data_IF_348106001689
#
_entry.id   IF_348106001689
#
_cell.length_a   1.000
_cell.length_b   1.000
_cell.length_c   1.000
_cell.angle_alpha   90.00
_cell.angle_beta   90.00
_cell.angle_gamma   90.00
#
_symmetry.space_group_name_H-M   'P 1'
#
loop_
_entity.id
_entity.type
_entity.pdbx_description
1 polymer ?
#
# COMPACT_ATOMS: atom_id res chain seq x y z
N UNK A 1 5.54 -19.87 -23.49
CA UNK A 1 6.19 -18.82 -21.64
C UNK A 1 5.97 -19.80 -20.91
N UNK A 2 6.91 -20.22 -19.97
CA UNK A 2 7.02 -20.09 -18.45
C UNK A 2 5.72 -19.56 -17.57
N UNK A 3 4.39 -19.97 -17.32
CA UNK A 3 3.93 -19.32 -16.02
C UNK A 3 4.31 -19.44 -14.72
N UNK A 4 4.70 -18.16 -14.73
CA UNK A 4 4.71 -17.83 -12.96
C UNK A 4 3.24 -17.44 -12.32
N UNK A 5 3.85 -18.41 -10.77
CA UNK A 5 2.32 -18.17 -9.85
C UNK A 5 1.65 -16.65 -10.36
N UNK A 6 2.60 -15.86 -9.90
CA UNK A 6 2.21 -14.33 -10.03
C UNK A 6 3.09 -13.49 -10.86
N UNK A 7 2.47 -12.62 -11.65
CA UNK A 7 3.32 -11.69 -12.95
C UNK A 7 4.30 -11.12 -12.30
N UNK A 8 5.45 -11.36 -13.17
CA UNK A 8 6.73 -10.16 -12.30
C UNK A 8 6.71 -9.45 -12.70
N UNK A 9 7.34 -8.54 -11.33
CA UNK A 9 7.75 -7.24 -11.61
C UNK A 9 8.74 -6.89 -12.20
N UNK A 10 8.45 -5.58 -13.87
CA UNK A 10 9.98 -5.37 -14.45
C UNK A 10 9.98 -3.48 -14.08
N UNK A 11 11.16 -3.71 -14.43
CA UNK A 11 12.24 -2.53 -14.34
C UNK A 11 12.17 -2.56 -12.35
N UNK A 12 12.41 -2.87 -12.04
CA UNK A 12 12.79 -3.13 -10.38
C UNK A 12 13.95 -2.74 -10.22
N UNK A 13 15.09 -2.67 -10.55
CA UNK A 13 16.00 -2.01 -10.14
C UNK A 13 16.48 -1.03 -9.51
N UNK A 14 15.63 0.06 -10.33
CA UNK A 14 15.91 1.58 -9.67
C UNK A 14 15.14 1.30 -7.19
N UNK A 15 14.08 1.18 -7.46
CA UNK A 15 13.57 1.12 -6.11
C UNK A 15 14.09 -0.33 -5.12
N UNK A 16 15.08 -1.86 -5.82
CA UNK A 16 15.67 -2.62 -5.14
C UNK A 16 17.55 -1.75 -5.30
N UNK A 17 17.64 -0.61 -5.99
CA UNK A 17 18.36 0.04 -5.69
C UNK A 17 18.63 1.50 -4.68
N UNK A 18 17.83 1.79 -4.19
CA UNK A 18 17.23 2.75 -3.14
C UNK A 18 17.27 1.74 -1.93
N UNK A 19 16.58 1.09 -2.10
CA UNK A 19 16.33 -0.17 -0.05
C UNK A 19 17.81 -0.63 -0.05
N UNK A 20 18.67 -0.78 -0.77
CA UNK A 20 20.05 -1.58 -0.49
C UNK A 20 21.04 -0.41 0.19
N UNK A 21 20.78 0.65 -1.08
CA UNK A 21 21.51 1.93 -0.32
C UNK A 21 21.22 2.37 1.01
N UNK A 22 20.06 2.07 1.86
CA UNK A 22 19.84 2.27 3.06
C UNK A 22 19.86 1.07 3.80
N UNK A 23 21.18 1.01 4.70
CA UNK A 23 21.54 -0.10 6.08
C UNK A 23 20.05 -0.52 6.40
N UNK A 24 19.12 0.75 7.24
CA UNK A 24 17.94 0.92 8.12
C UNK A 24 16.89 -0.30 7.23
N UNK A 25 16.77 -0.03 6.02
CA UNK A 25 15.82 -0.49 4.83
C UNK A 25 16.04 -1.95 4.55
N UNK A 26 17.36 -2.74 4.51
CA UNK A 26 17.97 -3.60 4.75
C UNK A 26 17.42 -4.66 5.91
N UNK A 27 17.32 -3.91 6.97
CA UNK A 27 17.27 -4.20 8.36
C UNK A 27 16.08 -4.59 8.38
N UNK A 28 14.99 -3.53 7.96
CA UNK A 28 13.67 -4.04 8.17
C UNK A 28 12.78 -4.96 7.23
N UNK A 29 13.65 -5.25 6.01
CA UNK A 29 13.04 -6.17 5.37
C UNK A 29 13.46 -7.64 5.78
N UNK A 30 14.67 -7.51 6.12
CA UNK A 30 15.44 -9.00 7.18
C UNK A 30 14.48 -8.80 8.05
N UNK A 31 14.34 -8.13 9.03
CA UNK A 31 13.83 -8.23 10.72
C UNK A 31 12.13 -8.86 9.66
N UNK A 32 10.93 -8.43 8.98
CA UNK A 32 9.97 -8.94 8.55
C UNK A 32 10.52 -10.52 7.74
N UNK A 33 10.74 -10.77 6.77
CA UNK A 33 11.15 -12.13 6.53
C UNK A 33 11.44 -13.29 7.17
N UNK A 34 12.25 -12.75 8.30
CA UNK A 34 12.42 -13.54 9.76
C UNK A 34 11.02 -14.12 10.22
N UNK A 35 10.38 -13.08 10.83
CA UNK A 35 9.17 -12.88 11.47
C UNK A 35 8.22 -14.12 10.70
N UNK A 36 7.95 -13.62 9.44
CA UNK A 36 7.00 -14.39 8.75
C UNK A 36 7.84 -16.20 8.53
N UNK A 37 9.05 -16.32 8.36
CA UNK A 37 9.75 -17.61 8.36
C UNK A 37 9.72 -18.20 9.54
N UNK A 38 9.78 -17.69 10.73
CA UNK A 38 9.76 -18.13 12.07
C UNK A 38 7.63 -18.79 12.54
N UNK A 39 7.18 -18.23 11.77
CA UNK A 39 5.41 -18.62 12.12
C UNK A 39 5.50 -20.07 11.51
N UNK A 40 5.22 -20.61 12.49
CA UNK A 40 4.97 -22.46 12.24
C UNK A 40 3.65 -22.67 11.37
N UNK A 41 3.78 -22.82 10.19
CA UNK A 41 2.41 -23.33 9.76
C UNK A 41 2.87 -24.56 10.02
N UNK A 42 2.06 -25.00 10.52
CA UNK A 42 1.94 -26.54 11.05
C UNK A 42 1.52 -27.35 9.36
N UNK A 43 2.40 -28.47 8.80
CA UNK A 43 2.42 -28.95 7.74
C UNK A 43 1.49 -29.72 7.51
N UNK A 44 1.01 -30.14 7.31
CA UNK A 44 0.20 -31.14 7.56
C UNK A 44 0.42 -32.28 6.25
N UNK A 45 0.26 -33.42 6.42
CA UNK A 45 0.64 -34.62 5.61
C UNK A 45 0.72 -34.16 3.90
N UNK A 46 -0.36 -33.71 3.78
CA UNK A 46 -0.48 -33.34 1.80
C UNK A 46 0.14 -32.08 1.71
N UNK A 47 0.86 -31.39 2.59
CA UNK A 47 1.83 -30.35 2.14
C UNK A 47 3.41 -30.32 1.73
N UNK A 48 3.58 -31.51 2.18
CA UNK A 48 4.66 -31.91 1.50
C UNK A 48 5.12 -32.09 0.41
N UNK A 49 3.87 -32.81 -0.85
CA UNK A 49 3.97 -33.33 -1.35
C UNK A 49 4.17 -31.79 -2.67
N UNK A 50 3.04 -31.03 -1.94
CA UNK A 50 2.73 -29.50 -2.89
C UNK A 50 4.10 -28.51 -2.55
N UNK A 51 4.59 -28.60 -1.35
CA UNK A 51 6.03 -28.12 -0.93
C UNK A 51 6.65 -28.37 -2.08
N UNK A 52 7.09 -29.66 -2.05
CA UNK A 52 7.50 -30.03 -3.28
C UNK A 52 8.02 -29.19 -4.76
N UNK A 53 6.68 -29.71 -5.29
CA UNK A 53 6.16 -29.22 -6.55
C UNK A 53 6.53 -27.58 -6.09
N UNK A 54 6.10 -27.24 -5.83
CA UNK A 54 6.19 -25.50 -5.88
C UNK A 54 7.53 -25.43 -5.52
N UNK A 55 8.77 -25.64 -5.05
CA UNK A 55 10.09 -25.63 -5.18
C UNK A 55 10.29 -26.35 -6.21
N UNK A 56 10.29 -27.06 -6.74
CA UNK A 56 10.88 -27.45 -8.25
C UNK A 56 10.26 -27.18 -9.32
N UNK A 57 8.95 -26.44 -9.45
CA UNK A 57 8.35 -25.71 -10.12
C UNK A 57 8.81 -23.81 -10.33
N UNK A 58 9.31 -23.47 -9.15
CA UNK A 58 9.79 -22.15 -8.50
C UNK A 58 11.42 -21.81 -9.01
N UNK A 59 11.62 -23.26 -9.05
CA UNK A 59 13.41 -23.20 -9.57
C UNK A 59 13.32 -23.17 -11.17
N UNK A 60 12.13 -24.31 -11.67
CA UNK A 60 12.61 -24.43 -12.97
C UNK A 60 12.18 -23.11 -13.93
N UNK A 61 11.10 -22.14 -13.14
CA UNK A 61 10.66 -21.14 -13.74
C UNK A 61 11.04 -19.52 -13.96
N UNK A 62 12.63 -19.81 -12.25
CA UNK A 62 12.87 -18.44 -11.52
C UNK A 62 11.85 -18.24 -10.66
N UNK A 63 10.92 -18.63 -10.14
CA UNK A 63 9.95 -17.89 -9.44
C UNK A 63 9.95 -17.85 -7.92
N UNK A 64 10.72 -16.58 -7.93
CA UNK A 64 11.10 -16.62 -6.51
C UNK A 64 9.57 -16.51 -5.42
N UNK A 65 8.67 -15.53 -5.98
CA UNK A 65 7.41 -15.07 -5.47
C UNK A 65 6.81 -16.30 -5.21
N UNK A 66 6.46 -17.45 -6.09
CA UNK A 66 5.92 -18.70 -5.58
C UNK A 66 6.71 -19.55 -4.40
N UNK A 67 8.00 -19.51 -4.91
CA UNK A 67 8.62 -20.09 -3.30
C UNK A 67 8.78 -19.23 -2.23
N UNK A 68 8.52 -18.18 -1.97
CA UNK A 68 8.35 -17.11 -0.90
C UNK A 68 6.47 -17.28 -0.79
N UNK A 69 6.00 -17.21 -1.33
CA UNK A 69 4.16 -17.46 -0.77
C UNK A 69 4.20 -19.08 -0.32
N UNK A 70 5.07 -20.10 -0.67
CA UNK A 70 4.73 -21.36 0.41
C UNK A 70 5.73 -20.89 1.45
N UNK A 71 6.69 -20.64 1.33
CA UNK A 71 7.43 -20.73 2.83
C UNK A 71 6.93 -19.86 3.67
N UNK A 72 6.35 -18.53 3.33
CA UNK A 72 5.95 -17.64 4.54
C UNK A 72 5.14 -16.98 4.21
N UNK A 73 4.24 -17.12 2.84
CA UNK A 73 2.51 -16.96 2.70
C UNK A 73 2.69 -15.61 1.86
N UNK A 74 4.03 -15.01 2.00
CA UNK A 74 3.92 -13.64 1.23
C UNK A 74 5.14 -13.40 -0.44
N UNK A 75 4.46 -12.96 -1.10
CA UNK A 75 5.49 -12.86 -2.37
C UNK A 75 6.26 -11.48 -2.13
N UNK A 76 7.21 -11.66 -2.62
CA UNK A 76 8.46 -10.64 -2.24
C UNK A 76 7.87 -9.11 -2.72
N UNK A 77 6.91 -8.75 -3.16
CA UNK A 77 6.18 -7.16 -3.26
C UNK A 77 5.36 -6.92 -1.79
N UNK A 78 4.98 -8.27 -1.14
CA UNK A 78 3.90 -7.75 -0.26
C UNK A 78 4.77 -7.98 1.30
N UNK A 79 6.23 -8.86 1.08
CA UNK A 79 7.08 -8.37 2.15
C UNK A 79 7.87 -6.75 2.00
N UNK A 80 8.11 -6.24 1.00
CA UNK A 80 8.18 -5.32 0.98
C UNK A 80 7.45 -3.87 1.38
N UNK A 81 5.86 -4.24 0.99
CA UNK A 81 4.78 -3.65 1.30
C UNK A 81 4.60 -3.55 3.17
N UNK A 82 4.66 -4.60 3.61
CA UNK A 82 4.68 -5.36 5.02
C UNK A 82 6.10 -4.42 5.96
N UNK A 83 6.91 -4.48 5.43
CA UNK A 83 8.73 -4.24 6.24
C UNK A 83 8.17 -2.19 5.84
N UNK A 84 7.30 -1.95 5.31
CA UNK A 84 6.95 -0.35 4.41
C UNK A 84 8.46 0.40 4.07
N UNK A 85 8.56 -0.32 2.91
CA UNK A 85 9.75 -0.27 2.26
C UNK A 85 8.86 0.76 0.56
N UNK A 86 7.70 -0.12 0.32
CA UNK A 86 6.85 0.45 -0.75
C UNK A 86 5.49 0.65 -0.12
N UNK A 87 4.58 1.67 -1.08
CA UNK A 87 3.78 1.57 -1.04
C UNK A 87 2.62 0.39 -1.30
N UNK A 88 0.98 0.66 -0.03
CA UNK A 88 0.25 -0.33 -0.90
C UNK A 88 -0.31 -0.28 -1.95
N UNK A 89 -1.23 -0.91 -2.61
CA UNK A 89 -2.11 -0.91 -4.05
C UNK A 89 -3.56 -0.13 -3.47
N UNK A 90 -4.11 0.36 -3.93
CA UNK A 90 -5.70 1.01 -3.10
C UNK A 90 -6.13 -0.15 -3.85
N UNK A 91 -6.03 -1.21 -4.66
CA UNK A 91 -7.31 -2.12 -5.27
C UNK A 91 -6.47 -3.50 -5.29
N UNK A 92 -7.24 -4.48 -4.68
CA UNK A 92 -6.78 -6.13 -4.78
C UNK A 92 -7.85 -6.76 -5.16
N UNK A 93 -7.50 -8.22 -5.51
CA UNK A 93 -8.18 -9.03 -5.86
C UNK A 93 -9.57 -9.22 -4.76
N UNK A 94 -9.48 -8.93 -3.05
CA UNK A 94 -10.00 -8.97 -2.22
C UNK A 94 -11.12 -7.43 -2.28
N UNK A 95 -11.21 -7.12 -3.40
CA UNK A 95 -11.53 -5.57 -3.41
C UNK A 95 -10.70 -4.19 -3.42
N UNK A 96 -11.06 -3.31 -2.76
CA UNK A 96 -10.89 -1.87 -2.83
C UNK A 96 -10.30 -1.66 -1.11
N UNK A 97 -8.78 -1.32 -1.15
CA UNK A 97 -8.33 -1.08 -0.20
C UNK A 97 -7.05 0.22 -0.18
N UNK A 98 -7.35 0.96 0.85
CA UNK A 98 -8.59 1.27 1.98
C UNK A 98 -9.97 1.37 1.24
N UNK A 99 -11.02 1.31 2.33
CA UNK A 99 -12.17 1.29 2.00
C UNK A 99 -12.83 2.55 3.08
N UNK A 100 -13.10 3.23 2.30
CA UNK A 100 -14.34 4.40 2.68
C UNK A 100 -15.01 4.48 3.17
N UNK A 101 -15.35 5.06 4.31
CA UNK A 101 -16.41 4.95 5.45
C UNK A 101 -17.34 6.64 5.57
N UNK A 102 -16.82 7.01 4.94
CA UNK A 102 -17.44 8.45 4.40
C UNK A 102 -17.39 8.88 2.84
N UNK A 103 -18.20 9.98 3.02
CA UNK A 103 -17.95 10.71 2.01
C UNK A 103 -17.44 11.83 1.91
N UNK A 104 -16.70 12.89 0.84
CA UNK A 104 -16.31 13.89 0.83
C UNK A 104 -16.26 15.38 1.37
N UNK A 105 -17.76 15.56 2.06
CA UNK A 105 -17.86 16.29 3.15
C UNK A 105 -17.55 15.82 4.65
N UNK A 106 -17.12 14.73 4.50
CA UNK A 106 -16.94 13.49 5.88
C UNK A 106 -17.98 13.20 6.72
N UNK A 107 -19.50 12.86 5.80
CA UNK A 107 -20.74 12.19 6.19
C UNK A 107 -20.44 10.77 6.03
N UNK A 108 -20.51 10.14 7.21
CA UNK A 108 -21.07 8.55 6.72
C UNK A 108 -21.55 7.77 5.69
N UNK A 109 -20.79 7.10 4.77
CA UNK A 109 -21.32 6.39 3.95
C UNK A 109 -22.52 5.67 4.41
N UNK A 110 -23.83 5.50 3.81
CA UNK A 110 -24.42 4.97 3.82
C UNK A 110 -24.41 3.00 3.99
N UNK A 111 -25.37 2.78 5.21
CA UNK A 111 -24.93 1.00 5.91
C UNK A 111 -23.72 0.95 6.65
N UNK A 112 -22.54 1.75 6.81
CA UNK A 112 -21.93 2.10 7.17
C UNK A 112 -21.63 2.61 9.15
N UNK A 113 -22.84 3.08 9.03
CA UNK A 113 -23.18 3.28 10.47
C UNK A 113 -22.85 2.36 12.09
N UNK A 114 -23.41 1.52 11.63
CA UNK A 114 -23.02 0.16 12.91
C UNK A 114 -21.41 -0.17 13.06
N UNK A 115 -20.90 0.11 11.33
CA UNK A 115 -19.88 -0.40 11.67
C UNK A 115 -18.69 0.58 12.16
N UNK A 116 -18.92 1.79 12.18
CA UNK A 116 -17.81 3.40 13.34
C UNK A 116 -18.81 3.17 14.66
N UNK A 117 -17.40 3.59 15.44
CA UNK A 117 -18.01 4.05 16.80
C UNK A 117 -17.95 5.09 16.87
N UNK A 118 -19.12 6.16 17.41
CA UNK A 118 -19.50 7.18 18.10
C UNK A 118 -17.99 7.95 18.24
N UNK A 119 -17.14 7.57 19.10
CA UNK A 119 -15.75 7.97 19.26
C UNK A 119 -15.05 7.98 18.33
N UNK A 120 -15.00 6.95 17.42
CA UNK A 120 -13.78 7.32 16.18
C UNK A 120 -14.36 8.32 15.36
N UNK A 121 -16.01 8.30 15.10
CA UNK A 121 -16.63 9.29 14.18
C UNK A 121 -16.25 10.60 14.85
N UNK A 122 -16.30 10.62 16.13
CA UNK A 122 -16.15 12.27 16.30
C UNK A 122 -14.90 12.75 16.55
N UNK A 123 -14.00 11.92 16.49
CA UNK A 123 -12.82 12.35 16.69
C UNK A 123 -12.10 12.46 14.89
N UNK A 124 -12.53 11.67 13.70
CA UNK A 124 -12.31 11.88 12.46
C UNK A 124 -12.97 13.06 12.07
N UNK A 125 -14.19 13.34 12.70
CA UNK A 125 -14.99 14.98 12.54
C UNK A 125 -14.52 16.04 12.93
N UNK A 126 -13.58 16.15 14.11
CA UNK A 126 -12.82 17.32 14.48
C UNK A 126 -11.32 17.21 13.86
N UNK A 127 -10.72 15.94 12.99
CA UNK A 127 -9.86 16.45 12.80
C UNK A 127 -10.02 17.06 11.18
N UNK A 128 -11.04 16.46 10.48
CA UNK A 128 -12.03 17.02 9.54
C UNK A 128 -12.13 18.21 9.51
N UNK A 129 -12.88 19.08 10.39
CA UNK A 129 -13.22 20.42 10.70
C UNK A 129 -11.81 21.03 11.05
N UNK A 130 -10.98 20.51 11.56
CA UNK A 130 -9.71 21.89 12.29
C UNK A 130 -8.39 21.92 10.78
N UNK A 131 -8.46 20.47 10.03
CA UNK A 131 -7.26 20.33 9.23
C UNK A 131 -7.83 21.37 8.25
N UNK A 132 -6.68 22.13 8.03
CA UNK A 132 -7.01 22.84 5.88
C UNK A 132 -6.49 22.05 5.15
N UNK A 133 -6.53 21.05 4.35
CA UNK A 133 -6.36 20.12 3.74
C UNK A 133 -5.38 21.20 2.69
N UNK A 134 -4.21 20.46 2.34
CA UNK A 134 -3.42 21.00 0.77
C UNK A 134 -4.54 20.79 -0.18
N UNK A 135 -3.97 21.93 -1.13
CA UNK A 135 -4.55 21.66 -2.50
C UNK A 135 -4.39 20.65 -3.44
N UNK A 136 -5.77 20.52 -4.01
CA UNK A 136 -5.84 18.89 -4.58
C UNK A 136 -5.62 17.72 -3.70
N UNK A 137 -6.25 18.02 -2.31
CA UNK A 137 -6.15 16.99 -1.54
C UNK A 137 -7.79 16.58 -0.80
N UNK A 138 -8.30 15.80 -0.62
CA UNK A 138 -8.64 15.27 0.58
C UNK A 138 -8.71 14.51 1.28
N UNK A 139 -9.73 14.93 2.64
CA UNK A 139 -9.51 13.31 4.04
C UNK A 139 -10.84 12.90 4.16
N UNK A 140 -10.69 11.64 4.33
CA UNK A 140 -12.02 10.44 4.85
C UNK A 140 -11.21 9.74 6.15
N UNK A 141 -12.65 8.95 6.69
CA UNK A 141 -12.36 8.00 7.39
C UNK A 141 -11.94 6.67 6.54
N UNK A 142 -11.44 6.12 6.64
CA UNK A 142 -10.98 4.67 6.09
C UNK A 142 -10.63 3.60 7.13
N UNK A 143 -10.88 2.54 6.47
CA UNK A 143 -10.55 1.01 7.07
C UNK A 143 -9.51 0.82 5.65
N UNK A 144 -8.31 0.42 6.31
CA UNK A 144 -6.84 -0.29 5.85
C UNK A 144 -7.02 -1.46 6.18
N UNK A 145 -5.84 -2.60 5.52
CA UNK A 145 -5.92 -3.93 5.70
C UNK A 145 -4.43 -3.86 4.75
N UNK A 146 -4.11 -5.22 5.62
CA UNK A 146 -3.02 -6.25 5.29
C UNK A 146 -3.77 -7.10 4.28
N UNK A 147 -3.22 -7.30 2.56
CA UNK A 147 -3.67 -8.34 1.55
C UNK A 147 -2.72 -9.45 1.60
N UNK A 148 -3.57 -10.24 2.01
CA UNK A 148 -2.65 -11.55 1.84
C UNK A 148 -3.09 -12.19 1.25
N UNK A 149 -1.84 -13.40 0.69
CA UNK A 149 -2.58 -14.36 -0.28
C UNK A 149 -1.81 -15.61 0.06
N UNK A 150 -2.04 -16.93 -0.62
CA UNK A 150 -2.29 -17.87 0.04
C UNK A 150 -2.92 -18.65 -1.30
N UNK A 151 -1.78 -20.19 -1.71
CA UNK A 151 -2.42 -21.26 -2.61
C UNK A 151 -3.82 -21.64 -1.71
N UNK A 152 -4.53 -21.59 -2.73
CA UNK A 152 -6.40 -23.15 -2.88
C UNK A 152 -5.19 -24.22 -2.57
N UNK A 153 -5.99 -25.62 -2.66
CA UNK A 153 -5.57 -26.68 -2.68
C UNK A 153 -5.86 -27.25 -4.25
N UNK A 154 -5.90 -26.16 -5.34
CA UNK A 154 -6.25 -25.99 -6.58
C UNK A 154 -5.21 -25.68 -7.25
N UNK A 155 -3.97 -25.04 -6.31
CA UNK A 155 -2.69 -24.54 -6.39
C UNK A 155 -3.11 -22.76 -7.39
N UNK A 156 -4.32 -22.40 -7.29
CA UNK A 156 -5.02 -21.27 -7.22
C UNK A 156 -4.45 -20.42 -6.25
N UNK A 157 -4.20 -18.97 -6.52
CA UNK A 157 -4.28 -17.73 -5.45
C UNK A 157 -5.38 -16.90 -5.65
N UNK A 158 -5.46 -17.24 -3.80
CA UNK A 158 -6.94 -16.54 -3.46
C UNK A 158 -5.76 -14.87 -2.57
N UNK A 159 -6.84 -14.18 -2.22
CA UNK A 159 -6.49 -13.17 -1.72
C UNK A 159 -7.25 -12.71 -0.55
N UNK A 160 -7.00 -12.24 0.89
CA UNK A 160 -7.76 -12.03 2.17
C UNK A 160 -7.64 -10.72 2.34
N UNK A 161 -8.19 -9.79 2.97
CA UNK A 161 -8.21 -9.15 3.55
C UNK A 161 -7.93 -9.48 5.61
N UNK A 162 -6.79 -8.86 6.01
CA UNK A 162 -6.76 -9.01 7.66
C UNK A 162 -5.66 -7.82 8.23
N UNK A 163 -5.86 -7.70 9.31
CA UNK A 163 -5.49 -6.65 10.08
C UNK A 163 -6.26 -5.28 9.93
N UNK A 164 -7.36 -5.22 10.19
CA UNK A 164 -7.57 -3.88 9.59
C UNK A 164 -7.66 -2.67 10.40
N UNK A 165 -7.18 -1.68 9.99
CA UNK A 165 -6.89 -0.69 10.31
C UNK A 165 -7.49 0.55 10.06
N UNK A 166 -8.37 0.80 11.43
CA UNK A 166 -9.34 2.13 11.31
C UNK A 166 -8.56 3.61 11.38
N UNK A 167 -8.47 4.86 10.52
CA UNK A 167 -7.56 5.87 10.22
C UNK A 167 -8.37 6.67 9.62
N UNK A 168 -7.80 8.24 9.73
CA UNK A 168 -7.59 9.17 8.82
C UNK A 168 -7.11 9.42 7.66
N UNK A 169 -7.78 8.99 6.19
CA UNK A 169 -7.18 8.96 5.47
C UNK A 169 -7.25 10.20 4.55
N UNK A 170 -5.69 10.63 4.26
CA UNK A 170 -5.69 12.06 3.66
C UNK A 170 -5.22 11.34 2.30
N UNK A 171 -6.10 11.92 1.02
CA UNK A 171 -5.55 11.17 -0.64
C UNK A 171 -5.26 12.86 -1.78
N UNK A 172 -4.50 12.66 -2.32
CA UNK A 172 -3.59 13.12 -2.99
C UNK A 172 -3.90 13.36 -4.26
N UNK A 173 -3.78 14.13 -5.07
CA UNK A 173 -3.39 13.83 -6.30
C UNK A 173 -2.11 14.33 -6.43
N UNK A 174 -1.43 13.22 -8.00
CA UNK A 174 0.07 13.40 -8.34
C UNK A 174 -0.22 13.25 -9.60
N UNK A 175 0.82 13.90 -10.12
CA UNK A 175 1.02 13.86 -11.74
C UNK A 175 1.12 12.02 -12.24
N UNK A 176 0.02 11.91 -13.55
CA UNK A 176 0.18 10.66 -13.77
C UNK A 176 0.99 10.35 -14.03
N UNK A 177 1.38 9.38 -13.73
CA UNK A 177 2.62 8.59 -14.22
C UNK A 177 2.42 6.99 -15.17
N UNK A 178 1.77 7.11 -15.44
CA UNK A 178 0.79 5.99 -16.52
C UNK A 178 1.06 6.68 -17.64
N UNK A 179 0.75 8.03 -18.03
CA UNK A 179 0.75 8.56 -19.20
C UNK A 179 2.19 8.84 -19.88
N UNK A 180 3.19 8.22 -18.94
CA UNK A 180 4.70 8.34 -19.29
C UNK A 180 5.19 6.77 -19.76
N UNK A 181 4.34 5.86 -19.67
CA UNK A 181 4.14 4.28 -19.73
C UNK A 181 5.34 4.28 -18.92
N UNK A 182 5.70 4.76 -17.48
CA UNK A 182 5.94 3.67 -16.64
C UNK A 182 5.75 2.38 -15.90
N UNK A 183 6.30 1.94 -15.14
CA UNK A 183 6.11 0.20 -14.80
C UNK A 183 5.64 0.50 -13.50
N UNK A 184 4.87 -0.45 -12.87
CA UNK A 184 4.82 0.41 -11.32
C UNK A 184 6.08 0.00 -10.38
N UNK A 185 6.85 -0.62 -10.99
CA UNK A 185 8.27 -0.29 -9.82
C UNK A 185 8.72 0.71 -10.44
N UNK A 186 8.72 1.37 -11.56
CA UNK A 186 9.07 2.27 -11.73
C UNK A 186 8.52 3.67 -11.15
N UNK A 187 7.18 3.64 -11.38
CA UNK A 187 6.42 4.25 -10.52
C UNK A 187 6.50 4.91 -8.76
N UNK A 188 6.99 3.76 -7.87
CA UNK A 188 7.21 3.51 -6.88
C UNK A 188 8.48 3.96 -6.96
N UNK A 189 9.44 3.87 -7.06
CA UNK A 189 10.79 4.23 -7.26
C UNK A 189 11.01 5.78 -7.29
N UNK A 190 9.74 6.41 -8.27
CA UNK A 190 9.63 8.30 -8.27
C UNK A 190 9.58 8.98 -7.06
N UNK A 191 8.57 7.94 -6.20
CA UNK A 191 7.69 8.36 -5.05
C UNK A 191 8.31 7.94 -4.08
N UNK A 192 9.17 7.34 -4.08
CA UNK A 192 10.30 6.21 -2.88
C UNK A 192 10.51 7.16 -1.86
N UNK A 193 11.39 8.07 -2.42
CA UNK A 193 11.92 9.33 -1.15
C UNK A 193 11.04 9.98 -0.54
N UNK A 194 9.94 9.93 -1.25
CA UNK A 194 8.64 10.70 -0.21
C UNK A 194 7.63 9.73 0.48
N UNK A 195 7.75 8.51 0.16
CA UNK A 195 7.36 7.51 0.82
C UNK A 195 8.37 7.53 2.31
N UNK A 196 9.06 7.08 2.00
CA UNK A 196 10.63 7.11 3.21
C UNK A 196 10.50 8.53 4.26
N UNK A 197 10.17 9.93 3.62
CA UNK A 197 9.87 10.57 4.66
C UNK A 197 9.00 10.82 5.18
N UNK A 198 7.75 10.53 4.83
CA UNK A 198 6.69 10.28 4.90
C UNK A 198 6.53 9.50 6.51
N UNK A 199 7.51 7.85 6.40
CA UNK A 199 7.41 7.37 7.50
C UNK A 199 8.19 7.53 8.16
N UNK A 200 9.39 8.69 8.05
CA UNK A 200 10.48 8.35 9.22
C UNK A 200 9.21 9.96 9.82
N UNK A 201 8.61 10.76 9.60
CA UNK A 201 7.19 11.61 10.06
C UNK A 201 6.62 11.02 10.97
N UNK A 202 5.49 10.04 10.28
CA UNK A 202 4.34 8.96 10.75
C UNK A 202 4.59 7.55 10.28
N UNK A 203 5.70 6.84 11.44
CA UNK A 203 6.04 5.59 11.38
C UNK A 203 4.75 5.25 11.64
N UNK A 204 4.54 4.20 10.59
CA UNK A 204 3.28 2.46 10.73
C UNK A 204 1.95 3.38 10.52
N UNK A 205 2.26 4.78 9.39
CA UNK A 205 1.22 5.36 8.65
C UNK A 205 1.32 4.21 7.51
N UNK A 206 -0.22 3.89 7.08
CA UNK A 206 -0.13 3.16 5.55
C UNK A 206 -0.14 4.00 4.42
N UNK A 207 0.69 3.88 3.67
CA UNK A 207 1.05 4.74 2.46
C UNK A 207 0.57 4.16 1.39
N UNK A 208 -0.58 4.49 0.53
CA UNK A 208 -1.20 3.72 -1.06
C UNK A 208 -0.20 4.66 -1.86
N UNK A 209 -0.36 3.67 -3.19
CA UNK A 209 -0.02 4.45 -4.27
C UNK A 209 -0.52 3.97 -5.31
N UNK A 210 -0.92 4.72 -6.73
CA UNK A 210 -1.66 4.45 -7.79
C UNK A 210 -2.58 5.49 -8.52
N UNK A 211 -3.41 4.76 -9.49
CA UNK A 211 -4.84 5.38 -10.52
C UNK A 211 -5.51 4.45 -9.67
N UNK A 212 -5.99 3.34 -8.85
CA UNK A 212 -7.01 2.55 -8.90
C UNK A 212 -8.10 2.74 -7.45
N UNK A 213 -8.07 4.26 -7.12
CA UNK A 213 -9.76 4.10 -6.70
C UNK A 213 -10.72 3.34 -7.16
N UNK A 214 -10.97 2.43 -7.09
CA UNK A 214 -12.56 1.54 -6.66
C UNK A 214 -13.19 1.30 -7.92
N UNK A 215 -13.18 2.08 -8.98
CA UNK A 215 -14.17 2.06 -10.23
C UNK A 215 -13.36 2.04 -11.22
N UNK A 216 -13.19 1.30 -12.70
CA UNK A 216 -12.79 1.69 -14.28
C UNK A 216 -12.58 2.52 -14.38
N UNK A 217 -11.77 3.47 -14.66
CA UNK A 217 -11.23 4.02 -15.93
C UNK A 217 -9.58 4.39 -15.48
N UNK A 218 -8.64 4.53 -16.60
CA UNK A 218 -7.16 5.13 -16.26
C UNK A 218 -7.47 6.71 -15.75
N UNK A 219 -7.39 6.71 -14.43
CA UNK A 219 -7.47 8.44 -14.21
C UNK A 219 -6.24 9.26 -14.64
N UNK A 220 -6.66 10.56 -15.02
CA UNK A 220 -5.45 11.83 -15.59
C UNK A 220 -4.67 11.74 -14.53
N UNK A 221 -4.49 11.23 -13.67
CA UNK A 221 -3.43 11.61 -11.82
C UNK A 221 -3.31 10.45 -11.36
N UNK A 222 -1.79 10.18 -10.63
CA UNK A 222 -1.79 8.97 -9.65
C UNK A 222 -2.39 10.19 -8.62
N UNK A 223 -2.59 8.65 -7.57
CA UNK A 223 -3.20 9.20 -5.78
C UNK A 223 -1.97 8.57 -5.16
N UNK A 224 -1.43 9.22 -3.91
CA UNK A 224 -1.10 8.68 -2.99
C UNK A 224 -1.69 8.88 -1.56
N UNK A 225 -2.21 7.98 -1.04
CA UNK A 225 -2.45 7.67 0.14
C UNK A 225 -2.23 7.51 1.33
N UNK A 226 -2.81 8.56 2.58
CA UNK A 226 -1.41 8.34 3.55
C UNK A 226 -2.96 8.40 4.75
N UNK A 227 -2.89 6.74 4.92
CA UNK A 227 -4.08 6.51 6.51
C UNK A 227 -3.09 6.49 7.97
N UNK A 228 -3.33 7.11 8.20
CA UNK A 228 -3.03 7.43 9.87
C UNK A 228 -3.78 6.80 11.17
N UNK A 229 -3.82 5.47 11.02
CA UNK A 229 -4.61 4.89 12.44
C UNK A 229 -5.07 5.96 13.37
N UNK A 230 -6.08 6.30 13.72
CA UNK A 230 -6.72 6.88 14.73
C UNK A 230 -6.09 6.54 16.05
N UNK A 231 -5.82 5.10 16.68
CA UNK A 231 -5.49 4.40 17.80
C UNK A 231 -4.16 4.64 17.74
N UNK A 232 -2.88 5.00 16.96
CA UNK A 232 -1.41 5.35 16.89
C UNK A 232 -1.59 6.95 17.30
N UNK A 233 -2.12 7.62 16.16
CA UNK A 233 -1.70 8.68 15.96
C UNK A 233 -2.62 10.15 16.25
N UNK A 234 -3.99 9.34 17.47
CA UNK A 234 -5.08 10.12 18.29
C UNK A 234 -4.61 11.22 18.72
N UNK A 235 -3.01 11.26 19.18
CA UNK A 235 -2.85 12.84 20.31
C UNK A 235 -1.54 13.94 19.18
N UNK A 236 -1.27 13.30 18.10
CA UNK A 236 -0.98 14.03 17.13
C UNK A 236 -1.55 14.47 15.65
N UNK A 237 -2.78 13.56 15.56
CA UNK A 237 -3.35 13.64 14.15
C UNK A 237 -2.87 15.14 13.54
N UNK A 238 -3.49 16.35 13.99
CA UNK A 238 -3.29 17.31 12.93
C UNK A 238 -2.20 17.74 12.76
N UNK A 239 -1.08 17.64 13.55
CA UNK A 239 0.61 17.79 13.56
C UNK A 239 0.99 16.71 12.24
N UNK A 240 0.96 15.57 12.37
CA UNK A 240 1.26 14.23 11.27
C UNK A 240 0.48 14.85 9.51
N UNK A 241 -0.61 15.38 10.10
CA UNK A 241 -1.19 15.41 8.57
C UNK A 241 -0.99 16.92 8.26
N UNK A 242 -0.57 17.87 8.80
CA UNK A 242 0.29 19.07 8.33
C UNK A 242 1.53 18.88 7.64
N UNK A 243 2.68 18.38 8.41
CA UNK A 243 3.74 18.15 7.99
C UNK A 243 3.68 17.05 6.23
N UNK A 244 2.77 15.86 6.56
CA UNK A 244 2.45 15.10 5.52
C UNK A 244 2.26 15.85 4.01
N UNK A 245 1.18 16.68 4.18
CA UNK A 245 0.81 17.65 3.58
C UNK A 245 2.35 18.50 2.74
N UNK A 246 2.92 18.84 3.73
CA UNK A 246 4.18 19.84 3.16
C UNK A 246 4.88 18.49 2.26
N UNK A 247 5.49 17.46 2.53
CA UNK A 247 6.26 16.47 2.44
C UNK A 247 5.48 16.00 0.71
N UNK A 248 4.08 16.36 0.96
CA UNK A 248 3.20 15.34 -0.50
C UNK A 248 3.16 16.21 -1.64
N UNK A 249 3.05 18.00 -1.19
CA UNK A 249 3.49 19.22 -1.99
C UNK A 249 4.82 19.37 -2.26
N UNK A 250 5.55 19.23 -1.92
CA UNK A 250 7.16 18.87 -2.06
C UNK A 250 7.34 17.84 -3.59
N UNK A 251 6.97 16.69 -2.90
CA UNK A 251 6.65 15.45 -3.61
C UNK A 251 6.01 15.93 -5.14
N UNK A 252 5.03 16.26 -5.39
CA UNK A 252 4.06 16.71 -6.47
C UNK A 252 4.93 18.08 -7.35
N UNK A 253 5.61 18.79 -6.70
CA UNK A 253 6.62 20.02 -7.41
C UNK A 253 7.75 18.82 -7.93
N UNK A 254 8.39 18.06 -7.00
CA UNK A 254 9.39 17.39 -8.20
C UNK A 254 8.47 16.50 -9.20
N UNK A 255 7.63 16.12 -9.08
CA UNK A 255 6.92 14.98 -10.47
C UNK A 255 6.60 16.22 -11.32
N UNK A 256 6.48 16.97 -10.98
CA UNK A 256 5.76 18.00 -12.06
C UNK A 256 6.73 18.89 -12.98
N UNK A 257 7.89 18.44 -12.36
CA UNK A 257 9.01 19.24 -12.78
C UNK A 257 9.74 18.31 -13.72
N UNK A 258 9.11 16.95 -13.42
CA UNK A 258 9.94 15.75 -14.40
C UNK A 258 9.03 15.48 -15.60
N UNK A 259 7.50 15.64 -15.23
CA UNK A 259 6.58 14.79 -16.17
C UNK A 259 5.93 16.22 -17.22
N UNK A 260 5.85 17.52 -16.78
CA UNK A 260 5.95 18.77 -17.84
C UNK A 260 4.29 19.15 -18.13
N UNK A 261 3.90 18.58 -16.92
CA UNK A 261 1.93 18.55 -17.19
C UNK A 261 1.70 19.70 -16.38
N UNK A 262 0.54 19.86 -16.33
CA UNK A 262 0.05 21.01 -16.50
C UNK A 262 -1.54 21.01 -15.94
N UNK A 263 -1.56 21.03 -15.19
CA UNK A 263 -3.37 19.91 -14.89
C UNK A 263 -3.45 18.80 -13.93
N UNK A 264 -4.20 19.10 -12.27
CA UNK A 264 -4.39 17.76 -11.91
C UNK A 264 -6.18 17.97 -11.14
N UNK A 265 -7.10 18.05 -11.87
CA UNK A 265 -8.20 18.06 -11.18
C UNK A 265 -8.55 16.90 -9.94
N UNK A 266 -8.89 16.98 -8.86
CA UNK A 266 -9.88 15.58 -8.41
C UNK A 266 -11.09 16.45 -8.25
N UNK A 267 -12.22 15.98 -8.94
CA UNK A 267 -13.56 15.48 -8.46
C UNK A 267 -13.99 15.77 -7.77
#
# INVERSE_FOLDING_TARGET
>A
MMHTVLPREEAVEAIFSKIVASPASCEQLREVVYEHLEDEQIFEKNQAEHFTEVLFQAYKNGDISALLLELCGRSMFDLLREAYLIPKKFHGKAGENPVLLTDVDGNLLPGKEQAVSGREYEKFRNTYQLHECAPRSKVYLADGYDLIRSYTEGMQIEETKENRQRGVLALYALPDTCSLGLTEAQAYAMVWDTFHEIQMEAPRAIVYYGQETGVRQKKEFDEIGILLPIHEFEKKMLHHLHEIDGIVLTCREKLLKRTGSAGLDLE
#
